data_IF_085710092493
#
_entry.id   IF_085710092493
#
_cell.length_a   1.000
_cell.length_b   1.000
_cell.length_c   1.000
_cell.angle_alpha   90.00
_cell.angle_beta   90.00
_cell.angle_gamma   90.00
#
_symmetry.space_group_name_H-M   'P 1'
#
loop_
_entity.id
_entity.type
_entity.pdbx_description
1 polymer ?
#
# COMPACT_ATOMS: atom_id res chain seq x y z
N UNK A 1 -6.07 2.64 12.08
CA UNK A 1 -6.90 2.53 10.90
C UNK A 1 -5.51 2.39 10.09
N UNK A 2 -4.69 3.28 9.49
CA UNK A 2 -3.69 3.27 7.90
C UNK A 2 -2.20 2.35 8.95
N UNK A 3 -1.76 2.37 10.06
CA UNK A 3 -0.92 1.52 10.36
C UNK A 3 -1.26 -0.08 10.11
N UNK A 4 -2.72 -0.37 10.94
CA UNK A 4 -3.30 -1.86 10.41
C UNK A 4 -3.58 -2.21 9.11
N UNK A 5 -4.06 -1.40 8.15
CA UNK A 5 -4.34 -1.72 6.47
C UNK A 5 -2.85 -1.74 6.17
N UNK A 6 -1.83 -1.16 6.68
CA UNK A 6 -0.24 -0.82 6.11
C UNK A 6 0.44 -2.41 6.14
N UNK A 7 0.67 -2.85 7.52
CA UNK A 7 1.24 -3.63 8.36
C UNK A 7 0.14 -5.15 8.03
N UNK A 8 -1.10 -5.17 7.99
CA UNK A 8 -1.91 -6.62 7.47
C UNK A 8 -1.57 -6.57 6.16
N UNK A 9 -1.82 -5.51 5.37
CA UNK A 9 -2.23 -5.88 3.62
C UNK A 9 -0.47 -5.90 2.99
N UNK A 10 0.50 -5.28 3.59
CA UNK A 10 2.17 -5.93 3.12
C UNK A 10 1.82 -7.65 3.62
N UNK A 11 1.87 -8.23 4.65
CA UNK A 11 2.06 -9.13 5.42
C UNK A 11 0.86 -10.63 4.52
N UNK A 12 -0.17 -9.96 5.02
CA UNK A 12 -1.20 -11.19 4.78
C UNK A 12 -1.66 -11.27 3.16
N UNK A 13 -1.76 -9.70 2.15
CA UNK A 13 -2.19 -9.91 1.19
C UNK A 13 -1.00 -9.89 0.11
N UNK A 14 0.58 -9.66 0.16
CA UNK A 14 1.32 -9.48 -0.33
C UNK A 14 1.75 -8.49 -0.95
N UNK A 15 3.03 -8.41 -1.26
CA UNK A 15 3.24 -6.75 -1.95
C UNK A 15 3.02 -6.72 -3.52
N UNK A 16 3.35 -8.40 -4.31
CA UNK A 16 2.92 -7.91 -5.47
C UNK A 16 1.04 -7.88 -5.38
N UNK A 17 0.15 -8.77 -4.94
CA UNK A 17 -0.92 -8.26 -4.79
C UNK A 17 -1.90 -6.69 -4.64
N UNK A 18 -0.76 -6.21 -3.48
CA UNK A 18 -0.93 -4.69 -3.28
C UNK A 18 -0.87 -3.87 -4.51
N UNK A 19 0.79 -4.26 -5.26
CA UNK A 19 0.95 -3.26 -6.39
C UNK A 19 -0.02 -3.38 -7.46
N UNK A 20 -0.30 -5.08 -7.43
CA UNK A 20 -1.27 -4.78 -8.64
C UNK A 20 -3.03 -3.89 -8.49
N UNK A 21 -3.59 -3.87 -6.88
CA UNK A 21 -4.03 -3.12 -6.82
C UNK A 21 -3.65 -1.66 -6.89
N UNK A 22 -2.69 -1.58 -6.65
CA UNK A 22 -2.32 0.17 -6.65
C UNK A 22 -1.97 0.55 -7.92
N UNK A 23 -1.54 -0.56 -8.84
CA UNK A 23 -1.06 0.04 -10.53
C UNK A 23 -2.48 0.52 -10.74
N UNK A 24 -3.83 -0.55 -10.38
CA UNK A 24 -5.47 -0.62 -11.39
C UNK A 24 -5.91 0.52 -10.84
N UNK A 25 -5.56 1.00 -9.54
CA UNK A 25 -6.02 2.24 -9.23
C UNK A 25 -5.54 3.68 -10.31
N UNK A 26 -4.09 3.69 -10.26
CA UNK A 26 -3.19 4.63 -10.79
C UNK A 26 -3.78 4.29 -12.75
N UNK A 27 -3.97 3.56 -13.27
CA UNK A 27 -4.36 3.20 -14.43
C UNK A 27 -5.76 3.63 -13.99
N UNK A 28 -7.04 3.77 -13.36
CA UNK A 28 -8.37 3.83 -13.38
C UNK A 28 -7.98 5.67 -13.56
N UNK A 29 -6.86 6.11 -12.58
CA UNK A 29 -7.39 7.70 -12.50
C UNK A 29 -6.65 8.42 -13.56
N UNK A 30 -5.95 7.51 -14.36
CA UNK A 30 -5.16 7.72 -15.33
C UNK A 30 -6.24 7.34 -16.79
N UNK A 31 -7.07 7.70 -16.52
CA UNK A 31 -8.57 6.81 -17.19
C UNK A 31 -9.24 7.72 -17.89
N UNK A 32 -10.00 8.11 -18.88
CA UNK A 32 -11.42 9.03 -18.80
C UNK A 32 -12.12 7.50 -18.95
N UNK A 33 -13.76 8.40 -18.57
CA UNK A 33 -14.77 7.49 -18.37
C UNK A 33 -15.73 7.87 -19.74
N UNK A 34 -15.92 6.97 -20.59
CA UNK A 34 -16.95 7.04 -22.06
C UNK A 34 -18.08 5.96 -21.50
N UNK A 35 -19.20 6.54 -21.69
CA UNK A 35 -20.73 5.65 -21.68
C UNK A 35 -20.67 5.96 -23.31
N UNK A 36 -21.53 4.60 -23.26
CA UNK A 36 -21.93 4.61 -24.93
C UNK A 36 -23.62 4.68 -24.91
N UNK A 37 -24.22 5.83 -25.00
CA UNK A 37 -25.12 6.39 -24.99
C UNK A 37 -26.05 5.52 -26.47
N UNK A 38 -27.45 4.86 -25.85
CA UNK A 38 -28.61 4.88 -27.30
C UNK A 38 -29.54 5.54 -26.92
N UNK A 39 -30.13 6.86 -27.74
CA UNK A 39 -31.40 7.26 -27.38
C UNK A 39 -32.18 6.71 -28.76
N UNK A 40 -33.86 6.35 -28.52
CA UNK A 40 -34.49 6.20 -29.04
C UNK A 40 -34.38 4.94 -29.83
N UNK A 41 -34.42 3.99 -28.97
CA UNK A 41 -34.40 2.75 -28.94
C UNK A 41 -32.98 1.94 -30.03
N UNK A 42 -32.01 2.79 -30.03
CA UNK A 42 -30.88 2.33 -30.49
C UNK A 42 -30.65 2.70 -32.13
N UNK A 43 -31.38 4.05 -32.30
CA UNK A 43 -31.52 4.37 -33.58
C UNK A 43 -30.10 4.96 -33.80
N UNK A 44 -29.29 5.52 -33.24
CA UNK A 44 -27.95 6.13 -32.89
C UNK A 44 -27.58 5.43 -31.15
N UNK A 45 -26.30 5.93 -31.55
CA UNK A 45 -25.25 5.26 -31.05
C UNK A 45 -23.80 6.23 -30.68
N UNK A 46 -23.74 7.02 -29.33
CA UNK A 46 -22.75 7.29 -29.75
C UNK A 46 -21.74 7.35 -28.05
N UNK A 47 -20.33 7.92 -27.91
CA UNK A 47 -19.57 7.84 -26.66
C UNK A 47 -19.86 9.17 -26.35
N UNK A 48 -19.76 9.16 -25.07
CA UNK A 48 -20.19 10.29 -23.97
C UNK A 48 -19.75 10.47 -23.14
N UNK A 49 -18.63 11.77 -22.79
CA UNK A 49 -17.47 11.62 -22.22
C UNK A 49 -18.43 12.11 -20.30
N UNK A 50 -18.49 11.21 -19.62
CA UNK A 50 -19.06 11.55 -18.32
C UNK A 50 -17.99 11.64 -17.47
N UNK A 51 -18.12 12.99 -16.33
CA UNK A 51 -17.17 13.30 -15.52
C UNK A 51 -17.49 12.21 -14.37
N UNK A 52 -16.07 11.77 -13.63
CA UNK A 52 -16.24 10.75 -12.63
C UNK A 52 -17.18 11.14 -11.36
N UNK A 53 -17.99 11.10 -10.62
CA UNK A 53 -18.26 11.40 -9.00
C UNK A 53 -16.65 11.84 -8.32
N UNK A 54 -17.21 12.23 -7.98
CA UNK A 54 -15.95 13.14 -6.85
C UNK A 54 -15.94 12.32 -5.83
N UNK A 55 -16.16 11.30 -5.27
CA UNK A 55 -16.25 10.48 -4.12
C UNK A 55 -15.50 9.15 -5.48
N UNK A 56 -15.78 8.41 -6.21
CA UNK A 56 -14.88 7.70 -6.82
C UNK A 56 -12.84 8.19 -7.16
N UNK A 57 -13.40 9.35 -7.65
CA UNK A 57 -11.62 9.81 -7.30
C UNK A 57 -11.17 10.31 -6.07
N UNK A 58 -12.13 10.14 -5.18
CA UNK A 58 -11.66 10.41 -3.79
C UNK A 58 -10.36 8.99 -3.16
N UNK A 59 -11.82 8.06 -3.46
CA UNK A 59 -11.48 6.21 -3.63
C UNK A 59 -10.47 5.84 -4.05
N UNK A 60 -10.38 6.10 -6.00
CA UNK A 60 -9.23 5.74 -6.42
C UNK A 60 -8.09 6.12 -5.74
N UNK A 61 -7.97 7.26 -5.36
CA UNK A 61 -6.71 8.15 -4.49
C UNK A 61 -6.15 7.08 -3.62
N UNK A 62 -7.23 6.58 -2.90
CA UNK A 62 -6.95 6.03 -1.65
C UNK A 62 -6.42 5.24 -2.01
N UNK A 63 -6.90 3.96 -2.71
CA UNK A 63 -6.40 2.86 -3.42
C UNK A 63 -4.78 3.18 -3.86
N UNK A 64 -4.97 4.07 -4.59
CA UNK A 64 -3.57 4.72 -5.13
C UNK A 64 -2.16 5.05 -4.11
N UNK A 65 -2.54 4.63 -2.65
CA UNK A 65 -1.94 4.73 -1.65
C UNK A 65 -1.38 3.59 -1.06
N UNK A 66 -1.83 2.29 -1.89
CA UNK A 66 -1.07 0.80 -1.78
C UNK A 66 0.55 1.01 -2.27
N UNK A 67 0.51 1.88 -3.60
CA UNK A 67 2.04 2.46 -3.72
C UNK A 67 2.59 2.64 -2.89
N UNK A 68 2.46 4.02 -2.04
CA UNK A 68 2.84 4.15 -1.31
C UNK A 68 3.86 3.47 0.02
N UNK A 69 2.83 2.58 0.32
CA UNK A 69 3.17 1.52 1.18
C UNK A 69 4.12 0.61 0.64
N UNK A 70 4.06 0.47 -0.58
CA UNK A 70 5.37 -0.52 -1.28
C UNK A 70 6.64 0.30 -1.30
N UNK A 71 6.36 1.82 -1.93
CA UNK A 71 7.59 2.64 -2.31
C UNK A 71 8.37 3.07 -0.97
N UNK A 72 7.42 2.92 0.64
CA UNK A 72 8.27 2.99 1.66
C UNK A 72 8.60 1.67 2.74
N UNK A 73 8.51 0.93 2.00
CA UNK A 73 8.36 -0.35 2.07
C UNK A 73 9.70 -0.81 1.60
N UNK A 74 9.87 -1.00 0.54
CA UNK A 74 11.08 -0.87 -0.37
C UNK A 74 12.25 -0.12 0.44
N UNK A 75 12.33 1.22 0.02
CA UNK A 75 13.20 2.25 0.76
C UNK A 75 13.62 1.89 2.15
N UNK A 76 12.92 1.31 3.14
CA UNK A 76 12.47 1.14 4.52
C UNK A 76 14.12 0.29 4.84
N UNK A 77 14.55 -0.27 3.78
CA UNK A 77 15.74 -0.83 3.89
C UNK A 77 17.11 0.06 4.22
N UNK A 78 17.07 1.11 3.54
CA UNK A 78 17.55 2.58 2.80
C UNK A 78 17.03 3.37 4.19
N UNK A 79 16.23 3.91 4.59
CA UNK A 79 15.88 4.82 5.66
C UNK A 79 15.64 4.48 6.93
N UNK A 80 15.43 3.25 6.83
CA UNK A 80 15.33 2.29 8.45
C UNK A 80 14.96 3.55 9.09
N UNK A 81 14.94 3.77 10.71
CA UNK A 81 14.25 4.44 11.52
C UNK A 81 13.50 5.68 11.19
N UNK A 82 14.05 6.17 9.80
CA UNK A 82 13.42 7.03 9.42
C UNK A 82 12.12 7.01 8.65
N UNK A 83 11.82 5.79 8.35
CA UNK A 83 10.49 5.37 7.87
C UNK A 83 9.31 5.34 8.29
N UNK A 84 9.44 5.11 9.65
CA UNK A 84 8.42 5.39 10.47
C UNK A 84 7.60 6.63 10.72
N UNK A 85 8.65 7.72 10.87
CA UNK A 85 8.54 9.55 11.13
C UNK A 85 7.83 9.78 9.72
N UNK A 86 8.03 9.68 8.28
CA UNK A 86 7.72 10.26 7.22
C UNK A 86 6.83 9.33 6.57
N UNK A 87 6.78 8.37 7.27
CA UNK A 87 5.71 7.25 6.27
C UNK A 87 4.02 7.46 6.85
N UNK A 88 3.75 8.06 7.90
CA UNK A 88 2.17 8.61 7.99
C UNK A 88 2.22 9.96 6.66
N UNK A 89 2.73 10.77 7.17
CA UNK A 89 3.01 12.24 6.47
C UNK A 89 3.11 11.52 4.57
N UNK A 90 4.09 10.89 4.21
CA UNK A 90 4.07 10.67 3.00
C UNK A 90 2.68 10.07 2.45
N UNK A 91 1.85 9.18 3.53
CA UNK A 91 0.50 8.49 2.68
C UNK A 91 -0.49 9.74 2.63
N UNK A 92 -0.49 10.90 3.60
CA UNK A 92 -1.88 11.54 4.25
C UNK A 92 -1.35 12.60 2.42
N UNK A 93 0.14 13.22 2.69
CA UNK A 93 0.56 13.83 1.48
C UNK A 93 0.06 13.85 -0.33
N UNK A 94 0.52 12.07 -0.65
CA UNK A 94 -0.07 11.84 -1.56
C UNK A 94 -1.02 11.57 -1.84
N UNK A 95 -2.29 11.29 -1.08
CA UNK A 95 -3.83 11.26 -0.95
C UNK A 95 -4.03 12.59 -1.79
N UNK A 96 -3.64 13.42 -0.78
CA UNK A 96 -4.26 14.63 -1.09
C UNK A 96 -3.77 15.12 -2.20
N UNK A 97 -2.73 15.64 -2.41
CA UNK A 97 -1.67 15.86 -4.18
C UNK A 97 -2.90 15.17 -5.17
N UNK A 98 -2.80 13.59 -5.07
CA UNK A 98 -3.42 12.64 -6.06
C UNK A 98 -4.61 13.09 -6.30
N UNK A 99 -5.31 13.73 -4.99
CA UNK A 99 -6.65 13.57 -5.51
C UNK A 99 -6.95 14.84 -6.03
N UNK A 100 -6.37 16.23 -5.64
CA UNK A 100 -5.79 17.37 -6.25
C UNK A 100 -5.58 17.85 -7.59
N UNK A 101 -4.43 16.50 -7.88
CA UNK A 101 -4.50 16.47 -9.47
C UNK A 101 -5.28 16.08 -10.39
N UNK A 102 -5.94 14.77 -10.21
CA UNK A 102 -7.08 14.31 -10.58
C UNK A 102 -7.84 15.23 -10.98
N UNK A 103 -8.39 16.29 -10.23
CA UNK A 103 -9.78 17.06 -10.05
C UNK A 103 -8.79 18.16 -10.96
N UNK A 104 -7.64 18.85 -10.81
CA UNK A 104 -7.33 20.18 -11.41
C UNK A 104 -6.98 19.54 -12.76
N UNK A 105 -6.60 18.50 -13.26
CA UNK A 105 -6.11 17.81 -14.38
C UNK A 105 -6.73 16.45 -14.76
N UNK A 106 -8.14 16.40 -14.85
CA UNK A 106 -8.60 15.45 -15.44
C UNK A 106 -7.98 14.89 -16.29
N UNK A 107 -8.22 13.56 -17.15
CA UNK A 107 -7.54 13.15 -18.19
C UNK A 107 -8.04 13.01 -19.09
N UNK A 108 -7.83 13.48 -19.99
CA UNK A 108 -8.62 13.81 -21.41
C UNK A 108 -8.23 12.33 -22.52
N UNK A 109 -9.66 12.29 -23.42
CA UNK A 109 -9.87 11.04 -24.37
C UNK A 109 -9.15 12.24 -25.67
N UNK A 110 -8.38 10.80 -26.12
CA UNK A 110 -8.55 11.41 -27.62
C UNK A 110 -9.45 10.54 -28.74
N UNK A 111 -9.67 10.97 -29.82
CA UNK A 111 -10.24 10.15 -30.83
C UNK A 111 -10.02 10.27 -32.14
N UNK A 112 -9.46 9.93 -32.64
CA UNK A 112 -9.17 9.94 -33.87
C UNK A 112 -9.82 9.22 -35.02
N UNK A 113 -10.58 9.59 -35.71
CA UNK A 113 -11.41 9.23 -36.91
C UNK A 113 -10.64 8.78 -38.39
N UNK A 114 -10.43 7.69 -38.59
CA UNK A 114 -9.97 7.24 -40.20
C UNK A 114 -10.87 6.51 -40.86
N UNK A 115 -11.60 7.11 -41.40
CA UNK A 115 -12.89 5.66 -42.65
C UNK A 115 -12.50 4.91 -43.42
N UNK A 116 -11.80 3.87 -43.08
CA UNK A 116 -11.16 3.31 -44.15
C UNK A 116 -11.86 1.79 -44.42
N UNK A 117 -13.42 1.88 -45.54
CA UNK A 117 -14.35 0.71 -45.76
C UNK A 117 -13.57 0.19 -46.98
N UNK A 118 -13.37 -1.26 -46.60
CA UNK A 118 -13.21 -2.42 -48.00
C UNK A 118 -14.23 -2.88 -48.19
N UNK A 119 -15.17 -3.49 -49.50
CA UNK A 119 -15.74 -4.03 -49.80
C UNK A 119 -15.26 -5.37 -49.68
N UNK A 120 -15.74 -6.19 -48.87
CA UNK A 120 -15.32 -8.11 -48.65
C UNK A 120 -15.90 -8.34 -49.69
N UNK A 121 -17.56 -8.79 -49.75
CA UNK A 121 -18.08 -9.12 -50.85
C UNK A 121 -18.98 -8.19 -50.93
N UNK A 122 -19.28 -7.71 -52.87
CA UNK A 122 -20.20 -6.91 -53.29
C UNK A 122 -21.38 -7.72 -53.06
N UNK A 123 -22.16 -6.49 -52.18
CA UNK A 123 -24.32 -6.66 -51.64
C UNK A 123 -23.67 -7.41 -50.35
N UNK A 124 -22.99 -8.16 -49.99
CA UNK A 124 -23.28 -8.90 -48.88
C UNK A 124 -22.56 -8.51 -47.73
N UNK A 125 -21.02 -7.49 -47.70
CA UNK A 125 -20.15 -7.39 -46.90
C UNK A 125 -19.31 -5.98 -46.78
N UNK A 126 -19.38 -5.29 -46.56
CA UNK A 126 -18.51 -4.19 -45.88
C UNK A 126 -17.80 -4.38 -44.63
N UNK A 127 -16.40 -3.98 -44.79
CA UNK A 127 -15.40 -3.78 -43.37
C UNK A 127 -15.24 -2.35 -43.10
N UNK A 128 -15.37 -1.60 -42.34
CA UNK A 128 -14.87 -0.20 -41.65
C UNK A 128 -14.27 -0.38 -40.97
N UNK A 129 -12.74 0.19 -40.98
CA UNK A 129 -12.09 0.86 -40.22
C UNK A 129 -12.36 1.91 -39.96
N UNK A 130 -13.14 2.60 -38.63
CA UNK A 130 -13.93 4.41 -38.44
C UNK A 130 -12.94 4.84 -37.75
N UNK A 131 -12.12 4.25 -37.41
CA UNK A 131 -11.20 5.00 -35.98
C UNK A 131 -10.21 4.84 -34.76
N UNK A 132 -9.49 5.25 -34.06
CA UNK A 132 -9.11 4.54 -32.75
C UNK A 132 -9.58 5.68 -31.59
N UNK A 133 -10.42 4.58 -30.53
CA UNK A 133 -10.32 6.22 -29.40
C UNK A 133 -9.73 5.81 -28.53
N UNK A 134 -8.83 6.49 -27.84
CA UNK A 134 -7.68 6.12 -26.43
C UNK A 134 -8.88 6.71 -25.67
N UNK A 135 -8.85 6.23 -24.76
CA UNK A 135 -9.18 6.55 -23.33
C UNK A 135 -8.14 6.49 -22.02
N UNK A 136 -7.06 6.27 -22.29
CA UNK A 136 -5.99 5.92 -21.31
C UNK A 136 -5.12 7.30 -21.74
N UNK A 137 -4.33 7.87 -20.88
CA UNK A 137 -3.20 8.53 -20.77
C UNK A 137 -1.98 8.31 -19.90
N UNK A 138 -1.31 8.05 -20.90
CA UNK A 138 0.39 7.47 -20.54
C UNK A 138 1.02 8.63 -19.91
N UNK A 139 1.00 10.23 -19.72
CA UNK A 139 0.97 10.95 -19.51
C UNK A 139 0.67 11.38 -18.24
N UNK A 140 -0.68 11.09 -18.01
CA UNK A 140 -1.23 10.97 -16.17
C UNK A 140 -0.87 10.08 -15.67
N UNK A 141 -0.86 8.30 -16.40
CA UNK A 141 0.03 7.38 -15.49
C UNK A 141 1.42 7.82 -15.06
N UNK A 142 2.06 8.27 -16.17
CA UNK A 142 3.47 7.99 -15.70
C UNK A 142 3.92 9.78 -14.47
N UNK A 143 2.98 10.87 -14.28
CA UNK A 143 2.73 12.12 -13.33
C UNK A 143 2.14 11.41 -12.18
N UNK A 144 1.61 10.63 -12.10
CA UNK A 144 1.08 10.02 -10.45
C UNK A 144 1.89 9.04 -9.65
N UNK A 145 2.36 8.21 -11.01
CA UNK A 145 3.84 7.81 -10.55
C UNK A 145 4.75 8.01 -9.74
N UNK A 146 5.70 9.05 -10.54
CA UNK A 146 6.01 10.52 -10.56
C UNK A 146 5.80 11.24 -9.63
N UNK A 147 4.37 11.95 -8.77
CA UNK A 147 3.90 12.56 -7.71
C UNK A 147 4.38 11.43 -6.70
N UNK A 148 3.67 9.87 -6.73
CA UNK A 148 3.68 9.10 -5.42
C UNK A 148 5.48 8.76 -4.80
N UNK A 149 6.06 9.34 -5.50
CA UNK A 149 7.82 9.06 -5.55
C UNK A 149 8.32 10.12 -4.90
N UNK A 150 7.60 11.29 -5.86
CA UNK A 150 8.46 12.51 -5.61
C UNK A 150 7.63 13.01 -4.45
N UNK A 151 6.36 12.44 -3.81
CA UNK A 151 5.69 13.04 -2.05
C UNK A 151 6.64 12.40 -1.11
N UNK A 152 7.07 10.80 -1.35
CA UNK A 152 7.85 10.07 -0.63
C UNK A 152 9.12 10.31 -0.13
N UNK A 153 9.75 11.09 -1.48
CA UNK A 153 11.10 11.49 -1.40
C UNK A 153 11.47 12.95 -0.57
N UNK A 154 9.95 13.93 -1.63
CA UNK A 154 10.06 15.08 -0.22
C UNK A 154 9.89 15.09 0.90
N UNK A 155 9.16 14.26 1.53
CA UNK A 155 8.59 14.12 2.80
C UNK A 155 10.31 12.83 3.64
N UNK A 156 10.41 12.48 2.91
CA UNK A 156 11.76 11.76 3.81
C UNK A 156 13.19 13.41 3.32
N UNK A 157 13.07 13.26 2.90
CA UNK A 157 13.88 14.85 3.03
C UNK A 157 13.75 15.98 3.90
N UNK A 158 12.78 16.27 3.71
CA UNK A 158 11.96 16.99 5.33
C UNK A 158 12.28 16.38 6.70
N UNK A 159 11.83 15.42 6.43
CA UNK A 159 12.41 14.60 7.95
C UNK A 159 14.33 14.64 7.96
N UNK A 160 14.79 14.40 6.85
CA UNK A 160 16.21 14.25 7.06
C UNK A 160 16.61 15.94 7.09
N UNK A 161 16.32 16.78 7.03
CA UNK A 161 16.97 18.08 7.37
C UNK A 161 16.27 18.36 8.62
N UNK A 162 15.23 17.57 9.20
CA UNK A 162 14.60 18.02 10.43
C UNK A 162 15.55 17.87 11.35
N UNK A 163 16.09 16.45 10.90
CA UNK A 163 17.12 16.01 12.27
C UNK A 163 18.17 16.29 11.80
N UNK A 164 18.57 16.84 11.08
CA UNK A 164 20.23 17.25 10.88
C UNK A 164 20.22 18.71 11.50
N UNK A 165 19.30 19.34 11.23
CA UNK A 165 19.16 20.68 12.07
C UNK A 165 18.79 20.89 13.49
N UNK A 166 18.32 19.42 14.26
CA UNK A 166 17.64 19.44 15.97
C UNK A 166 18.42 18.15 16.45
N UNK A 167 19.38 17.28 15.51
CA UNK A 167 20.31 16.38 16.37
C UNK A 167 19.80 15.12 16.78
N UNK A 168 18.29 15.13 17.03
CA UNK A 168 17.46 13.95 17.96
C UNK A 168 17.99 12.65 17.10
N UNK A 169 18.84 11.66 17.22
CA UNK A 169 19.27 10.59 16.72
C UNK A 169 17.87 9.26 16.84
N UNK A 170 17.03 9.01 15.72
CA UNK A 170 16.01 8.10 16.13
C UNK A 170 16.55 6.98 17.12
N UNK A 171 15.85 6.53 17.61
CA UNK A 171 15.84 5.41 18.63
C UNK A 171 15.96 4.63 17.63
N UNK A 172 16.99 3.32 17.70
CA UNK A 172 16.74 2.31 17.00
C UNK A 172 16.19 0.93 17.50
N UNK A 173 15.11 0.98 17.37
CA UNK A 173 14.61 -0.75 17.83
C UNK A 173 15.51 -1.73 18.06
N UNK A 174 15.62 -2.55 19.18
CA UNK A 174 16.10 -3.93 18.58
C UNK A 174 15.33 -4.81 17.82
N UNK A 175 16.79 -5.66 17.31
CA UNK A 175 16.45 -5.99 15.67
C UNK A 175 16.11 -7.50 15.45
N UNK A 176 14.62 -7.46 16.33
CA UNK A 176 14.49 -8.96 15.76
C UNK A 176 14.09 -9.32 14.52
N UNK A 177 14.53 -10.63 13.91
CA UNK A 177 14.33 -11.21 12.92
C UNK A 177 13.02 -11.42 13.04
N UNK A 178 11.59 -11.51 13.52
CA UNK A 178 10.69 -12.45 13.57
C UNK A 178 10.03 -11.04 13.08
N UNK A 179 9.85 -9.89 13.24
CA UNK A 179 9.44 -8.67 13.44
C UNK A 179 9.55 -8.25 11.64
N UNK A 180 9.00 -7.94 10.26
CA UNK A 180 8.84 -7.31 9.03
C UNK A 180 9.81 -5.60 9.56
N UNK A 181 10.37 -5.40 8.35
CA UNK A 181 11.36 -4.05 8.35
C UNK A 181 10.71 -2.71 8.90
N UNK A 182 9.42 -2.58 8.05
CA UNK A 182 8.08 -1.42 8.34
C UNK A 182 7.48 -1.60 9.51
N UNK A 183 7.32 -2.81 10.06
CA UNK A 183 6.67 -3.22 11.69
C UNK A 183 7.34 -2.67 12.46
N UNK A 184 8.94 -2.73 12.36
CA UNK A 184 9.67 -2.63 13.56
C UNK A 184 9.55 -1.38 14.07
N UNK A 185 9.25 -0.01 13.44
CA UNK A 185 9.10 1.38 13.29
C UNK A 185 7.68 1.87 13.86
N UNK A 186 6.53 0.52 13.57
CA UNK A 186 5.38 0.99 13.27
C UNK A 186 4.99 0.85 15.32
N UNK A 187 5.47 0.00 15.55
CA UNK A 187 4.69 -0.48 16.88
C UNK A 187 5.17 0.86 18.00
N UNK A 188 4.33 0.79 19.34
CA UNK A 188 5.13 1.99 20.24
C UNK A 188 5.75 0.59 21.07
N UNK A 189 6.77 0.97 21.16
CA UNK A 189 7.77 0.39 22.77
C UNK A 189 7.46 0.16 24.16
N UNK A 190 6.90 1.66 24.28
CA UNK A 190 6.31 2.00 25.32
C UNK A 190 5.27 0.80 26.70
N UNK A 191 5.80 -0.09 27.71
CA UNK A 191 5.31 -0.60 28.29
C UNK A 191 5.57 -1.93 27.70
N UNK A 192 5.81 -2.67 26.69
CA UNK A 192 6.17 -3.42 26.26
C UNK A 192 7.76 -3.87 26.17
N UNK A 193 8.82 -3.29 26.66
CA UNK A 193 10.06 -3.53 26.94
C UNK A 193 10.47 -4.06 28.56
N UNK A 194 10.88 -5.34 29.00
CA UNK A 194 10.44 -5.84 30.07
C UNK A 194 11.86 -7.16 30.13
N UNK A 195 12.75 -6.56 31.50
CA UNK A 195 14.60 -7.45 31.37
C UNK A 195 15.31 -7.20 30.05
N UNK A 196 15.01 -6.29 29.41
CA UNK A 196 15.86 -6.20 27.88
C UNK A 196 15.16 -6.93 26.83
N UNK A 197 14.09 -7.62 27.18
CA UNK A 197 13.61 -8.45 26.52
C UNK A 197 12.21 -7.29 25.40
N UNK A 198 11.88 -7.69 24.46
CA UNK A 198 10.44 -6.62 23.82
C UNK A 198 9.09 -8.09 23.43
N UNK A 199 8.21 -7.28 24.23
CA UNK A 199 7.39 -8.31 23.82
C UNK A 199 6.31 -7.82 22.72
N UNK A 200 5.67 -8.69 22.23
CA UNK A 200 4.15 -8.39 21.46
C UNK A 200 2.91 -8.56 21.86
N UNK A 201 1.73 -8.06 21.78
CA UNK A 201 0.33 -8.75 21.89
C UNK A 201 0.18 -9.91 21.14
N UNK A 202 -0.84 -10.70 21.48
CA UNK A 202 -0.90 -11.69 20.37
C UNK A 202 -1.71 -11.46 18.74
N UNK A 203 -2.69 -10.40 19.02
CA UNK A 203 -3.19 -9.54 18.12
C UNK A 203 -1.86 -8.77 17.28
N UNK A 204 -0.97 -7.96 17.66
CA UNK A 204 -0.01 -7.45 16.27
C UNK A 204 1.10 -8.53 16.22
N UNK A 205 0.87 -9.49 16.78
CA UNK A 205 1.89 -10.88 16.11
C UNK A 205 1.15 -11.36 15.07
N UNK A 206 0.15 -11.55 14.99
CA UNK A 206 -0.85 -11.95 14.13
C UNK A 206 -0.84 -10.67 13.02
N UNK A 207 -1.05 -9.48 13.33
CA UNK A 207 -1.02 -8.60 12.10
C UNK A 207 0.62 -8.76 11.01
N UNK A 208 1.37 -8.69 12.20
CA UNK A 208 2.48 -8.73 11.87
C UNK A 208 2.94 -10.37 11.20
N UNK A 209 1.89 -11.09 10.84
CA UNK A 209 2.05 -12.49 10.67
C UNK A 209 2.39 -13.57 10.94
N UNK A 210 2.72 -13.37 12.07
CA UNK A 210 3.13 -14.67 13.97
C UNK A 210 1.75 -15.05 13.94
N UNK A 211 1.53 -16.50 13.86
CA UNK A 211 0.85 -17.56 14.99
C UNK A 211 1.11 -17.78 16.14
N UNK A 212 0.66 -17.39 17.11
CA UNK A 212 1.32 -18.03 18.61
C UNK A 212 0.13 -18.85 18.58
N UNK A 213 0.62 -20.29 19.38
CA UNK A 213 -0.33 -21.44 19.78
C UNK A 213 0.49 -21.74 21.12
N UNK A 214 0.04 -21.82 22.34
CA UNK A 214 0.28 -22.37 23.34
C UNK A 214 -0.08 -24.01 23.72
N UNK A 215 0.94 -25.21 23.73
CA UNK A 215 0.46 -26.07 23.64
C UNK A 215 1.64 -27.08 24.77
N UNK A 216 1.17 -28.14 25.42
CA UNK A 216 1.74 -28.59 26.37
C UNK A 216 2.82 -28.22 26.86
N UNK A 217 3.15 -27.09 27.68
CA UNK A 217 3.90 -26.40 28.50
C UNK A 217 5.20 -25.24 26.92
N UNK A 218 4.43 -25.86 25.99
CA UNK A 218 5.46 -25.28 24.63
C UNK A 218 4.99 -24.00 24.36
N UNK A 219 5.79 -22.42 23.78
CA UNK A 219 4.93 -21.72 22.43
C UNK A 219 5.26 -21.77 21.14
N UNK A 220 4.53 -22.49 20.55
CA UNK A 220 4.54 -22.38 19.12
C UNK A 220 4.66 -21.25 18.07
N UNK A 221 5.87 -21.03 17.46
CA UNK A 221 5.12 -19.43 16.86
C UNK A 221 5.87 -19.72 15.22
N UNK A 222 4.52 -19.73 14.38
CA UNK A 222 4.94 -20.04 13.05
C UNK A 222 4.92 -18.41 12.04
N UNK A 223 5.68 -18.53 11.73
CA UNK A 223 5.85 -17.12 10.61
C UNK A 223 5.13 -17.31 9.55
N UNK A 224 4.26 -16.46 8.83
CA UNK A 224 3.62 -17.14 7.86
C UNK A 224 4.59 -16.35 6.89
N UNK A 225 5.60 -15.27 6.97
CA UNK A 225 6.36 -15.11 6.28
C UNK A 225 7.59 -15.73 5.50
N UNK A 226 8.69 -16.71 6.84
CA UNK A 226 9.05 -17.61 6.04
C UNK A 226 8.62 -19.24 6.07
N UNK A 227 7.65 -19.06 6.56
CA UNK A 227 7.33 -20.52 6.28
C UNK A 227 7.62 -21.56 7.86
N UNK A 228 8.49 -20.93 8.47
CA UNK A 228 8.80 -21.35 9.47
C UNK A 228 7.78 -21.74 10.93
N UNK A 229 8.08 -22.85 11.40
CA UNK A 229 7.66 -23.27 12.89
C UNK A 229 8.63 -22.73 13.87
N UNK A 230 8.51 -22.11 15.22
CA UNK A 230 9.98 -22.03 16.27
C UNK A 230 9.26 -22.86 17.28
N UNK A 231 10.09 -23.30 18.14
CA UNK A 231 9.36 -23.55 19.44
C UNK A 231 10.23 -22.85 20.61
N UNK A 232 9.39 -22.47 21.35
CA UNK A 232 9.96 -21.70 22.81
C UNK A 232 8.82 -22.53 23.95
N UNK A 233 10.35 -23.13 24.59
CA UNK A 233 9.70 -23.94 25.97
C UNK A 233 9.36 -22.43 27.44
N UNK A 234 7.86 -22.69 27.68
CA UNK A 234 7.71 -21.75 28.65
C UNK A 234 8.00 -21.52 29.70
N UNK A 235 9.05 -22.80 30.32
CA UNK A 235 9.90 -23.28 31.19
C UNK A 235 11.62 -22.13 31.02
N UNK A 236 11.87 -21.83 29.99
CA UNK A 236 13.21 -21.07 29.67
C UNK A 236 12.44 -19.35 29.75
N UNK A 237 11.43 -19.38 29.82
CA UNK A 237 10.39 -18.20 30.01
C UNK A 237 10.52 -18.03 31.38
N UNK A 238 9.61 -18.94 32.15
CA UNK A 238 9.65 -18.29 33.51
C UNK A 238 10.82 -18.50 34.53
N UNK A 239 11.82 -19.51 33.91
CA UNK A 239 13.36 -18.86 34.61
C UNK A 239 14.19 -17.35 34.47
N UNK A 240 13.43 -16.44 33.60
CA UNK A 240 13.89 -15.83 33.64
C UNK A 240 13.33 -14.55 33.94
N UNK A 241 11.47 -14.94 34.03
CA UNK A 241 10.77 -14.00 34.78
C UNK A 241 10.04 -14.20 36.47
N UNK A 242 10.62 -13.86 37.15
CA UNK A 242 9.33 -14.25 38.49
C UNK A 242 8.24 -13.43 38.63
N UNK A 243 8.33 -12.58 37.95
CA UNK A 243 7.40 -11.49 37.93
C UNK A 243 6.77 -10.23 37.20
N UNK A 244 6.44 -11.08 35.77
CA UNK A 244 6.02 -10.78 34.66
C UNK A 244 5.02 -9.69 34.52
N UNK A 245 4.44 -8.65 34.53
CA UNK A 245 3.32 -7.89 34.60
C UNK A 245 2.01 -8.74 33.96
N UNK A 246 1.26 -8.20 34.37
CA UNK A 246 -0.14 -9.39 33.43
C UNK A 246 -0.66 -9.21 32.16
N UNK A 247 -0.31 -8.04 31.62
CA UNK A 247 -0.16 -8.13 30.06
C UNK A 247 1.24 -8.39 29.58
N UNK A 248 1.93 -8.99 29.88
CA UNK A 248 3.39 -9.52 28.75
C UNK A 248 2.91 -11.28 29.50
N UNK A 249 2.39 -11.66 30.60
CA UNK A 249 2.12 -13.54 30.70
C UNK A 249 1.88 -14.03 29.60
N UNK A 250 1.14 -13.43 28.52
CA UNK A 250 0.41 -14.16 27.35
C UNK A 250 1.04 -13.42 26.31
N UNK A 251 2.28 -12.38 26.08
CA UNK A 251 2.73 -11.86 25.50
C UNK A 251 4.18 -12.30 24.81
N UNK A 252 4.24 -12.70 23.37
CA UNK A 252 4.90 -12.82 22.50
C UNK A 252 6.52 -12.47 22.82
N UNK A 253 7.61 -13.47 23.10
CA UNK A 253 8.81 -12.56 23.38
C UNK A 253 9.60 -12.65 22.00
N UNK A 254 10.11 -11.35 22.30
CA UNK A 254 10.98 -11.12 20.09
C UNK A 254 12.27 -11.31 20.83
N UNK A 255 12.65 -12.36 20.85
CA UNK A 255 13.50 -12.92 20.94
C UNK A 255 14.45 -13.42 19.69
N UNK A 256 15.98 -13.40 19.50
CA UNK A 256 16.64 -13.75 18.23
C UNK A 256 17.06 -14.87 18.46
#
# INVERSE_FOLDING_TARGET
MVVFSRIAGLVWIGRWLIFLRALSAVCLLATSTLVLKRPLDGLVSYFESVQRPWYMVILAAGELNWMVYIVNDVFSVATKAFTAKYANTSYFVTWIASAVWVFAAPPSQSVTLDRNCTVVTVDFEVVCHSGVVEIGSLHHLCSLLALVFGCCGLCYAAERFRHWKHGTKPQQPHASLLLYAAAKHQFSSTNWDHMGTRYLDKASAVLTGILTMEMYGALYVFDTKSWRVYVIWIQDMNGQCSQAPMHLQHALPLVE
#
